data_IF_834359108556
#
_entry.id   IF_834359108556
#
_cell.length_a   1.000
_cell.length_b   1.000
_cell.length_c   1.000
_cell.angle_alpha   90.00
_cell.angle_beta   90.00
_cell.angle_gamma   90.00
#
_symmetry.space_group_name_H-M   'P 1'
#
loop_
_entity.id
_entity.type
_entity.pdbx_description
1 polymer ?
#
# COMPACT_ATOMS: atom_id res chain seq x y z
N UNK A 1 -8.84 -1.47 11.76
CA UNK A 1 -8.00 -0.15 11.17
C UNK A 1 -7.54 0.52 11.96
N UNK A 2 -8.21 1.34 12.38
CA UNK A 2 -7.71 2.47 13.62
C UNK A 2 -6.62 1.87 14.35
N UNK A 3 -6.62 0.68 14.94
CA UNK A 3 -5.42 -0.19 15.55
C UNK A 3 -4.31 -0.16 14.78
N UNK A 4 -4.42 -0.54 13.59
CA UNK A 4 -3.23 -0.49 12.66
C UNK A 4 -2.52 0.52 12.54
N UNK A 5 -3.66 1.79 12.17
CA UNK A 5 -3.30 3.32 12.03
C UNK A 5 -2.48 3.59 13.47
N UNK A 6 -2.70 3.57 14.56
CA UNK A 6 -2.36 4.09 15.81
C UNK A 6 -1.14 3.46 16.19
N UNK A 7 -1.02 2.18 16.00
CA UNK A 7 -0.06 1.14 16.21
C UNK A 7 1.14 1.18 15.32
N UNK A 8 1.14 2.21 14.11
CA UNK A 8 2.04 1.92 13.00
C UNK A 8 3.10 2.45 13.32
N UNK A 9 4.49 2.07 13.02
CA UNK A 9 6.03 2.45 13.18
C UNK A 9 5.99 3.42 12.60
N UNK A 10 5.40 4.00 11.74
CA UNK A 10 5.80 5.37 10.84
C UNK A 10 4.84 5.80 11.40
N UNK A 11 4.78 7.02 11.78
CA UNK A 11 3.97 8.19 12.65
C UNK A 11 3.04 8.69 10.74
N UNK A 12 1.40 8.72 11.74
CA UNK A 12 1.04 8.97 10.31
C UNK A 12 0.10 10.22 10.62
N UNK A 13 0.00 11.13 9.69
CA UNK A 13 -0.21 12.27 9.59
C UNK A 13 -1.35 12.93 8.83
N UNK A 14 -2.21 13.59 9.47
CA UNK A 14 -3.60 13.64 7.90
C UNK A 14 -3.71 14.89 8.02
N UNK A 15 -3.89 15.59 6.89
CA UNK A 15 -3.54 17.45 6.48
C UNK A 15 -4.48 17.71 5.35
N UNK A 16 -4.45 18.72 5.47
CA UNK A 16 -5.24 19.03 4.27
C UNK A 16 -4.40 19.10 2.57
N UNK A 17 -3.55 18.27 2.59
CA UNK A 17 -2.92 18.23 1.19
C UNK A 17 -3.74 16.99 0.42
N UNK A 18 -3.88 17.14 -0.87
CA UNK A 18 -4.67 16.01 -1.61
C UNK A 18 -3.56 15.23 -2.07
N UNK A 19 -2.17 14.55 -1.22
CA UNK A 19 -1.76 13.79 -1.84
C UNK A 19 -1.21 12.78 -0.35
N UNK A 20 -1.54 11.65 -0.84
CA UNK A 20 -1.01 10.66 0.18
C UNK A 20 0.66 9.67 -0.40
N UNK A 21 1.02 9.60 0.70
CA UNK A 21 2.63 9.14 0.72
C UNK A 21 2.97 9.10 1.55
N UNK A 22 4.16 7.59 1.56
CA UNK A 22 4.87 7.23 2.29
C UNK A 22 6.31 8.33 2.00
N UNK A 23 6.59 8.94 2.82
CA UNK A 23 8.11 9.04 3.00
C UNK A 23 9.64 8.19 3.47
N UNK A 24 10.45 7.58 2.47
CA UNK A 24 11.28 6.78 3.41
C UNK A 24 12.38 7.72 4.10
N UNK A 25 12.42 8.52 3.77
CA UNK A 25 13.72 9.11 4.31
C UNK A 25 13.68 9.73 6.13
N UNK A 26 11.88 10.00 5.95
CA UNK A 26 11.55 10.80 6.94
C UNK A 26 10.82 9.64 7.93
N UNK A 27 10.75 8.37 7.09
CA UNK A 27 10.09 7.34 8.27
C UNK A 27 9.15 7.60 8.45
N UNK A 28 7.94 8.22 7.64
CA UNK A 28 6.53 9.14 8.18
C UNK A 28 5.58 8.98 6.86
N UNK A 29 4.54 9.00 6.83
CA UNK A 29 2.88 8.70 5.98
C UNK A 29 2.06 9.74 6.31
N UNK A 30 1.82 10.41 5.10
CA UNK A 30 0.79 11.45 4.72
C UNK A 30 -0.16 11.18 4.29
N UNK A 31 -1.26 11.21 5.22
CA UNK A 31 -2.52 10.79 4.04
C UNK A 31 -3.48 12.34 3.86
N UNK A 32 -4.17 12.69 2.98
CA UNK A 32 -5.02 13.26 3.05
C UNK A 32 -6.59 13.52 4.31
N UNK A 33 -6.79 14.71 4.53
CA UNK A 33 -8.07 14.84 5.94
C UNK A 33 -9.16 13.45 4.65
N UNK A 34 -10.24 13.22 5.97
CA UNK A 34 -10.89 11.67 5.45
C UNK A 34 -12.13 12.73 4.61
N UNK A 35 -12.26 13.64 4.62
CA UNK A 35 -13.39 14.51 4.03
C UNK A 35 -13.09 14.67 2.49
N UNK A 36 -11.85 14.42 2.06
CA UNK A 36 -10.95 14.42 0.68
C UNK A 36 -11.17 13.34 -0.11
N UNK A 37 -11.81 12.12 0.76
CA UNK A 37 -12.26 11.15 -0.04
C UNK A 37 -13.67 11.20 -0.24
N UNK A 38 -14.12 9.55 -1.40
CA UNK A 38 -15.16 9.61 -2.09
C UNK A 38 -16.15 8.27 -0.93
N UNK A 39 -15.65 7.80 -0.61
CA UNK A 39 -15.81 6.30 0.15
C UNK A 39 -14.36 6.82 1.46
N UNK A 40 -15.41 5.87 2.32
CA UNK A 40 -14.18 5.31 3.78
C UNK A 40 -13.49 4.51 2.75
N UNK A 41 -14.52 3.56 2.24
CA UNK A 41 -13.26 2.22 1.37
C UNK A 41 -11.96 2.86 0.69
N UNK A 42 -12.39 3.99 0.24
CA UNK A 42 -11.20 4.50 -0.88
C UNK A 42 -10.43 4.81 0.46
N UNK A 43 -10.49 5.78 1.36
CA UNK A 43 -9.99 6.24 2.73
C UNK A 43 -9.16 5.21 2.99
N UNK A 44 -9.57 4.14 3.97
CA UNK A 44 -9.01 2.89 4.50
C UNK A 44 -7.47 1.99 3.33
N UNK A 45 -8.37 1.90 1.97
CA UNK A 45 -7.17 1.58 1.18
C UNK A 45 -5.98 2.69 0.90
N UNK A 46 -6.36 3.97 0.61
CA UNK A 46 -4.93 4.86 0.59
C UNK A 46 -3.91 4.68 1.97
N UNK A 47 -4.66 4.41 2.96
CA UNK A 47 -4.06 4.49 4.43
C UNK A 47 -3.23 3.14 4.24
N UNK A 48 -3.53 2.20 4.14
CA UNK A 48 -2.86 0.60 3.74
C UNK A 48 -1.94 0.70 3.03
N UNK A 49 -2.33 0.86 1.87
CA UNK A 49 -0.83 0.80 0.58
C UNK A 49 -0.30 1.93 1.49
N UNK A 50 -0.36 2.78 1.95
CA UNK A 50 0.90 3.94 2.50
C UNK A 50 1.60 3.27 3.58
N UNK A 51 0.61 2.72 3.88
CA UNK A 51 1.57 1.46 5.82
C UNK A 51 2.37 0.60 4.62
N UNK A 52 1.59 -0.44 3.99
CA UNK A 52 2.41 -1.37 2.59
C UNK A 52 3.19 -0.53 2.38
N UNK A 53 3.86 0.28 1.97
CA UNK A 53 5.17 1.02 1.67
C UNK A 53 6.07 1.09 3.02
N UNK A 54 5.42 1.50 3.80
CA UNK A 54 6.74 1.73 5.18
C UNK A 54 6.82 0.52 5.60
N UNK A 55 6.04 -0.81 6.03
CA UNK A 55 6.98 -2.04 5.83
C UNK A 55 8.29 -2.61 5.15
N UNK A 56 8.56 -1.96 3.97
CA UNK A 56 9.55 -1.75 3.15
C UNK A 56 10.43 -1.15 3.90
N UNK A 57 10.64 0.26 4.64
CA UNK A 57 11.98 0.27 5.42
C UNK A 57 12.81 -0.23 5.98
N UNK A 58 14.05 -0.09 5.65
CA UNK A 58 15.71 -0.95 6.10
C UNK A 58 15.55 -1.46 7.99
N UNK A 59 14.82 -0.60 8.61
CA UNK A 59 14.40 -1.39 9.76
C UNK A 59 13.32 -2.52 9.74
N UNK A 60 12.66 -2.77 8.89
CA UNK A 60 11.43 -3.31 8.90
C UNK A 60 11.34 -4.76 7.84
N UNK A 61 11.09 -4.53 6.78
CA UNK A 61 11.28 -5.89 5.96
C UNK A 61 12.27 -5.40 4.66
N UNK A 62 12.86 -4.30 5.00
CA UNK A 62 14.39 -3.94 4.40
C UNK A 62 14.22 -4.24 2.75
N UNK A 63 12.77 -3.59 1.82
CA UNK A 63 12.56 -3.31 0.53
C UNK A 63 13.01 -2.97 -0.52
N UNK A 64 13.46 -2.62 -1.25
CA UNK A 64 14.16 -1.43 -1.97
C UNK A 64 13.07 -0.88 -2.34
N UNK A 65 13.14 0.46 -1.52
CA UNK A 65 12.32 1.40 -2.03
C UNK A 65 12.72 2.96 -3.00
N UNK A 66 14.25 2.60 -3.55
CA UNK A 66 14.88 3.62 -4.02
C UNK A 66 14.40 4.09 -5.50
N UNK A 67 13.64 3.21 -5.59
CA UNK A 67 13.10 3.24 -7.74
C UNK A 67 12.85 4.64 -8.07
N UNK A 68 13.09 4.59 -9.43
CA UNK A 68 12.73 6.06 -9.82
C UNK A 68 11.18 5.36 -10.56
N UNK A 69 10.37 6.83 -10.50
CA UNK A 69 9.11 6.65 -11.27
C UNK A 69 9.19 6.19 -12.56
N UNK A 70 8.27 4.88 -12.50
CA UNK A 70 8.18 4.43 -14.29
C UNK A 70 9.37 3.23 -14.76
N UNK A 71 10.80 3.06 -13.29
CA UNK A 71 11.52 2.09 -13.47
C UNK A 71 10.82 0.76 -13.04
N UNK A 72 11.51 -0.25 -13.30
CA UNK A 72 11.10 -1.71 -12.66
C UNK A 72 11.52 -2.04 -11.62
N UNK A 73 11.96 -1.32 -10.50
CA UNK A 73 12.13 -1.41 -9.14
C UNK A 73 10.88 -0.51 -8.67
N UNK A 74 10.47 0.89 -9.07
CA UNK A 74 9.31 1.41 -8.53
C UNK A 74 8.30 0.79 -9.01
N UNK A 75 8.07 -0.12 -9.68
CA UNK A 75 6.93 -0.53 -10.49
C UNK A 75 6.33 -2.45 -9.44
N UNK A 76 7.57 -2.74 -8.93
CA UNK A 76 8.04 -3.84 -8.21
C UNK A 76 7.03 -3.28 -6.64
N UNK A 77 7.39 -2.39 -5.82
CA UNK A 77 7.42 -1.95 -4.99
C UNK A 77 6.02 -1.54 -4.70
N UNK A 78 5.48 -0.68 -6.10
CA UNK A 78 3.77 -0.30 -6.03
C UNK A 78 2.99 -1.46 -6.07
N UNK A 79 3.27 -2.19 -6.53
CA UNK A 79 2.66 -3.65 -7.07
C UNK A 79 2.38 -4.44 -5.44
N UNK A 80 3.62 -4.21 -5.15
CA UNK A 80 3.86 -5.13 -3.54
C UNK A 80 2.81 -4.09 -2.59
N UNK A 81 2.83 -3.00 -2.41
CA UNK A 81 1.83 -2.18 -1.72
C UNK A 81 0.94 -2.40 -1.91
N UNK A 82 0.10 -2.55 -3.46
CA UNK A 82 -1.23 -2.51 -3.94
C UNK A 82 -1.79 -3.91 -3.36
N UNK A 83 -1.13 -5.27 -3.57
CA UNK A 83 -1.56 -6.22 -3.25
C UNK A 83 -1.44 -6.15 -2.07
N UNK A 84 -0.72 -5.55 -0.97
CA UNK A 84 -0.60 -5.68 0.03
C UNK A 84 -1.69 -4.56 0.80
N UNK A 85 -2.50 -4.07 0.17
CA UNK A 85 -3.74 -2.89 0.54
C UNK A 85 -4.64 -3.62 0.98
N UNK A 86 -4.78 -4.99 -0.42
CA UNK A 86 -6.11 -5.58 -1.46
C UNK A 86 -6.02 -6.80 -0.26
N UNK A 87 -5.06 -7.54 0.20
CA UNK A 87 -5.00 -8.55 1.21
C UNK A 87 -5.17 -8.10 2.79
N UNK A 88 -4.60 -7.29 3.09
CA UNK A 88 -5.10 -6.13 4.24
C UNK A 88 -7.08 -6.13 4.16
N UNK A 89 -7.46 -5.48 3.08
CA UNK A 89 -8.87 -5.43 2.68
C UNK A 89 -9.81 -6.58 3.20
N UNK A 90 -9.18 -7.34 2.89
CA UNK A 90 -9.63 -9.03 2.61
C UNK A 90 -9.65 -9.79 3.78
N UNK A 91 -8.78 -9.15 4.70
CA UNK A 91 -8.45 -9.92 5.85
C UNK A 91 -9.38 -8.60 7.50
N UNK A 92 -9.61 -7.61 6.87
CA UNK A 92 -10.47 -6.67 7.54
C UNK A 92 -11.64 -7.09 7.23
N UNK A 93 -12.37 -7.95 6.28
CA UNK A 93 -13.44 -7.11 5.88
C UNK A 93 -14.13 -6.41 5.36
N UNK A 94 -13.22 -5.75 4.36
CA UNK A 94 -13.16 -4.27 3.58
C UNK A 94 -13.85 -4.90 2.42
N UNK A 95 -14.93 -4.72 2.00
CA UNK A 95 -15.73 -5.01 0.56
C UNK A 95 -14.83 -3.95 -0.38
N UNK A 96 -14.17 -4.61 -1.15
CA UNK A 96 -13.58 -4.09 -2.45
C UNK A 96 -14.46 -4.30 -3.64
N UNK A 97 -15.73 -6.00 -3.42
CA UNK A 97 -16.17 -5.74 -4.38
C UNK A 97 -17.99 -4.74 -4.89
N UNK A 98 -18.41 -3.88 -5.08
CA UNK A 98 -19.05 -3.39 -4.60
C UNK A 98 -18.77 -1.54 -4.71
N UNK A 99 -17.81 -1.64 -4.64
CA UNK A 99 -17.03 0.41 -4.84
C UNK A 99 -16.41 0.06 -6.18
N UNK A 100 -17.39 0.29 -7.73
CA UNK A 100 -16.96 0.64 -8.82
C UNK A 100 -15.87 1.16 -9.00
N UNK A 101 -15.68 2.48 -8.62
CA UNK A 101 -14.84 3.63 -8.64
C UNK A 101 -13.19 2.98 -8.14
N UNK A 102 -13.53 1.91 -6.49
CA UNK A 102 -11.89 1.93 -5.78
C UNK A 102 -11.85 0.34 -6.82
N UNK A 103 -12.43 -0.17 -7.61
CA UNK A 103 -12.07 -1.42 -8.04
C UNK A 103 -11.88 -0.82 -9.74
N UNK A 104 -12.11 -0.09 -10.21
CA UNK A 104 -11.39 0.72 -11.37
C UNK A 104 -9.85 1.36 -10.96
N UNK A 105 -9.82 1.76 -10.20
CA UNK A 105 -8.50 2.46 -9.83
C UNK A 105 -7.08 1.52 -9.63
N UNK A 106 -7.77 0.76 -9.02
CA UNK A 106 -7.02 -1.02 -8.70
C UNK A 106 -6.83 -1.57 -9.98
N UNK A 107 -7.68 -1.45 -10.94
CA UNK A 107 -7.55 -2.18 -12.41
C UNK A 107 -6.22 -1.54 -12.95
N UNK A 108 -6.44 -0.08 -13.35
CA UNK A 108 -6.02 1.03 -13.73
C UNK A 108 -4.36 1.06 -13.13
N UNK A 109 -4.23 1.09 -11.91
CA UNK A 109 -3.17 0.99 -11.42
C UNK A 109 -2.36 -0.57 -11.99
N UNK A 110 -2.39 -1.86 -11.48
CA UNK A 110 -2.59 -3.15 -12.12
C UNK A 110 -2.33 -2.98 -13.56
N UNK A 111 -2.59 -2.52 -14.42
CA UNK A 111 -2.28 -2.46 -15.79
C UNK A 111 -1.22 -1.73 -16.22
N UNK A 112 -1.12 -0.79 -16.00
CA UNK A 112 -0.09 0.15 -15.83
C UNK A 112 1.14 -0.75 -15.84
N UNK A 113 1.45 -1.24 -14.66
CA UNK A 113 2.95 -2.15 -14.37
C UNK A 113 2.68 -3.18 -14.77
N UNK A 114 1.59 -4.05 -14.95
CA UNK A 114 1.95 -5.42 -15.66
C UNK A 114 2.66 -5.41 -16.70
N UNK A 115 2.40 -4.04 -18.00
CA UNK A 115 3.03 -4.49 -18.99
C UNK A 115 4.79 -4.10 -18.56
N UNK A 116 5.07 -3.43 -17.17
CA UNK A 116 6.65 -3.59 -17.15
C UNK A 116 6.84 -4.96 -17.08
N UNK A 117 6.23 -6.09 -16.21
CA UNK A 117 6.42 -7.13 -16.34
C UNK A 117 6.31 -8.09 -16.80
N UNK A 118 5.91 -8.34 -18.27
CA UNK A 118 5.53 -9.31 -19.13
C UNK A 118 6.76 -9.51 -19.24
N UNK A 119 7.84 -8.89 -19.46
CA UNK A 119 8.84 -9.46 -19.69
C UNK A 119 9.74 -10.56 -18.56
N UNK A 120 9.06 -10.24 -17.22
CA UNK A 120 9.84 -11.39 -16.29
C UNK A 120 8.59 -11.92 -15.51
N UNK A 121 8.05 -12.90 -15.84
CA UNK A 121 6.86 -13.68 -15.26
C UNK A 121 7.05 -14.05 -13.77
N UNK A 122 8.13 -14.45 -13.53
CA UNK A 122 8.82 -15.11 -12.40
C UNK A 122 9.00 -13.98 -10.85
N UNK A 123 8.72 -12.80 -11.70
CA UNK A 123 8.92 -11.94 -10.48
C UNK A 123 7.51 -11.51 -9.53
N UNK A 124 6.26 -12.05 -10.10
CA UNK A 124 5.01 -11.86 -9.79
C UNK A 124 4.94 -12.99 -8.53
N UNK A 125 5.86 -13.76 -8.68
CA UNK A 125 5.86 -14.45 -7.55
C UNK A 125 6.81 -13.58 -6.12
N UNK A 126 7.36 -13.27 -6.69
CA UNK A 126 8.45 -12.66 -5.34
C UNK A 126 7.72 -11.20 -5.17
N UNK A 127 6.95 -10.85 -5.77
CA UNK A 127 5.39 -9.48 -5.69
C UNK A 127 5.25 -10.16 -4.54
N UNK A 128 4.07 -11.13 -4.53
CA UNK A 128 3.11 -11.80 -3.81
C UNK A 128 3.69 -12.00 -2.61
N UNK A 129 5.17 -12.71 -2.75
CA UNK A 129 5.52 -13.41 -1.19
C UNK A 129 6.10 -11.96 -0.14
N UNK A 130 6.35 -11.26 -0.83
CA UNK A 130 6.85 -9.81 -0.40
C UNK A 130 5.80 -9.12 -0.07
N UNK A 131 4.39 -8.89 -0.45
CA UNK A 131 2.89 -8.72 0.14
C UNK A 131 2.43 -9.60 0.64
N UNK A 132 2.41 -10.70 0.95
CA UNK A 132 2.09 -11.47 2.06
C UNK A 132 2.66 -11.32 3.57
N UNK A 133 4.17 -11.02 3.34
CA UNK A 133 5.05 -10.61 4.26
C UNK A 133 4.85 -9.68 4.98
N UNK A 134 4.44 -8.73 3.60
CA UNK A 134 4.12 -7.00 4.65
C UNK A 134 2.34 -7.20 5.45
N UNK A 135 1.78 -8.32 4.99
CA UNK A 135 0.64 -8.56 5.34
C UNK A 135 0.46 -8.86 6.73
N UNK A 136 1.19 -9.87 7.13
CA UNK A 136 1.14 -10.25 8.01
C UNK A 136 1.80 -9.37 8.89
N UNK A 137 2.82 -8.39 8.68
CA UNK A 137 3.69 -7.61 9.35
C UNK A 137 2.34 -6.65 9.95
N UNK A 138 2.00 -6.25 9.04
CA UNK A 138 0.60 -5.10 9.27
C UNK A 138 -0.43 -5.90 10.22
N UNK A 139 -0.93 -7.15 10.18
CA UNK A 139 -1.78 -7.54 11.00
C UNK A 139 -1.38 -7.65 12.22
N UNK A 140 0.01 -7.99 12.12
CA UNK A 140 0.54 -8.03 14.10
C UNK A 140 0.84 -6.78 14.81
N UNK A 141 0.65 -5.50 14.32
CA UNK A 141 0.41 -4.15 14.55
C UNK A 141 -0.98 -4.27 15.08
N UNK A 142 -2.07 -4.97 14.61
CA UNK A 142 -3.69 -4.72 14.96
C UNK A 142 -3.61 -5.36 16.49
N UNK A 143 -3.00 -6.20 16.58
CA UNK A 143 -2.91 -7.22 17.93
C UNK A 143 -2.13 -6.75 18.97
N UNK A 144 -1.57 -5.41 18.85
CA UNK A 144 -0.76 -4.86 20.13
C UNK A 144 -2.01 -3.70 20.71
#
# INVERSE_FOLDING_TARGET
>A
IESIIKNSESPVTFCASNRAYYSPTADSINIPNREFFKSENEFYHTVLHEIAHSTGHESRLNRNLKGEKFDKEYAIEELTAELTSMFLQQQLGIEIIGDEALFDNHKAYLKGYVEILEETPNILFKIIREAEKATDYVMNLAKN
#
